data_IF_484082467970
#
_entry.id   IF_484082467970
#
_cell.length_a   1.000
_cell.length_b   1.000
_cell.length_c   1.000
_cell.angle_alpha   90.00
_cell.angle_beta   90.00
_cell.angle_gamma   90.00
#
_symmetry.space_group_name_H-M   'P 1'
#
loop_
_entity.id
_entity.type
_entity.pdbx_description
1 polymer ?
#
# COMPACT_ATOMS: atom_id res chain seq x y z
N UNK A 1 7.77 -29.88 3.46
CA UNK A 1 6.67 -29.22 4.20
C UNK A 1 6.22 -27.39 3.28
N UNK A 2 5.55 -28.13 2.67
CA UNK A 2 4.65 -26.43 2.06
C UNK A 2 4.48 -25.52 3.03
N UNK A 3 5.15 -24.32 2.90
CA UNK A 3 4.76 -23.13 3.63
C UNK A 3 3.64 -22.80 3.83
N UNK A 4 2.97 -21.75 4.88
CA UNK A 4 1.67 -21.50 4.16
C UNK A 4 1.69 -20.11 3.58
N UNK A 5 1.49 -20.28 2.67
CA UNK A 5 1.56 -19.08 1.12
C UNK A 5 0.33 -18.84 1.30
N UNK A 6 -0.58 -19.30 1.31
CA UNK A 6 -1.87 -18.92 1.57
C UNK A 6 -2.60 -17.40 2.09
N UNK A 7 -2.55 -17.35 3.41
CA UNK A 7 -2.95 -16.39 4.33
C UNK A 7 -2.21 -15.25 3.88
N UNK A 8 -0.80 -14.78 3.70
CA UNK A 8 0.21 -13.91 3.34
C UNK A 8 -0.31 -13.39 1.79
N UNK A 9 -0.41 -14.64 0.64
CA UNK A 9 -0.66 -13.58 -0.51
C UNK A 9 -1.85 -13.19 -0.64
N UNK A 10 -2.95 -13.76 0.06
CA UNK A 10 -4.38 -13.39 -0.20
C UNK A 10 -4.56 -12.14 0.74
N UNK A 11 -3.25 -11.54 2.00
CA UNK A 11 -3.58 -10.66 2.27
C UNK A 11 -3.20 -9.69 1.63
N UNK A 12 -1.51 -9.75 1.04
CA UNK A 12 -1.54 -9.12 -0.34
C UNK A 12 -2.29 -8.79 -1.02
N UNK A 13 -3.11 -9.93 -1.90
CA UNK A 13 -4.39 -9.26 -2.75
C UNK A 13 -5.09 -8.12 -2.21
N UNK A 14 -5.64 -8.61 -1.06
CA UNK A 14 -6.51 -7.25 -0.20
C UNK A 14 -5.91 -5.91 -0.27
N UNK A 15 -4.84 -5.72 0.04
CA UNK A 15 -4.21 -4.61 0.94
C UNK A 15 -3.80 -3.63 -0.36
N UNK A 16 -3.74 -4.59 -1.69
CA UNK A 16 -3.34 -3.61 -3.42
C UNK A 16 -4.39 -3.22 -4.13
N UNK A 17 -5.78 -3.79 -2.90
CA UNK A 17 -6.82 -2.63 -3.80
C UNK A 17 -7.40 -1.96 -2.84
N UNK A 18 -6.62 -1.64 -1.98
CA UNK A 18 -6.72 -0.37 -1.30
C UNK A 18 -5.55 0.41 -1.68
N UNK A 19 -4.56 0.06 -2.62
CA UNK A 19 -3.68 1.01 -3.39
C UNK A 19 -4.04 1.05 -4.91
N UNK A 20 -4.55 2.38 -4.57
CA UNK A 20 -5.47 2.46 -6.44
C UNK A 20 -5.11 3.92 -6.52
N UNK A 21 -5.37 4.69 -8.54
CA UNK A 21 -5.94 5.84 -8.45
C UNK A 21 -5.99 7.09 -7.57
N UNK A 22 -7.55 6.42 -7.63
CA UNK A 22 -8.66 7.35 -6.75
C UNK A 22 -7.90 7.77 -5.33
N UNK A 23 -7.42 6.59 -4.84
CA UNK A 23 -6.51 6.52 -3.45
C UNK A 23 -5.32 7.97 -3.42
N UNK A 24 -4.79 7.75 -4.46
CA UNK A 24 -3.32 8.45 -4.67
C UNK A 24 -4.20 10.27 -4.88
N UNK A 25 -5.18 10.28 -5.70
CA UNK A 25 -5.97 11.75 -5.98
C UNK A 25 -6.61 12.28 -4.74
N UNK A 26 -6.87 11.52 -3.90
CA UNK A 26 -7.62 11.87 -2.81
C UNK A 26 -6.73 12.34 -1.46
N UNK A 27 -5.13 11.82 -1.69
CA UNK A 27 -3.75 12.29 -0.93
C UNK A 27 -3.55 13.47 -1.43
N UNK A 28 -3.39 13.63 -3.02
CA UNK A 28 -2.85 14.40 -3.49
C UNK A 28 -4.04 16.01 -3.45
N UNK A 29 -5.50 15.49 -3.49
CA UNK A 29 -5.97 16.88 -3.00
C UNK A 29 -5.86 17.17 -0.98
N UNK A 30 -5.17 16.61 -0.73
CA UNK A 30 -4.74 17.11 0.92
C UNK A 30 -3.54 17.91 0.79
N UNK A 31 -2.77 17.24 -0.12
CA UNK A 31 -1.05 17.77 0.15
C UNK A 31 -0.73 18.28 -0.90
N UNK A 32 -1.63 18.64 -2.12
CA UNK A 32 -0.94 19.17 -3.18
C UNK A 32 -0.76 18.41 -4.44
N UNK A 33 -0.27 19.24 -5.24
CA UNK A 33 0.38 18.19 -6.94
C UNK A 33 1.92 17.41 -6.49
N UNK A 34 1.44 16.02 -8.02
CA UNK A 34 2.38 15.43 -7.71
C UNK A 34 3.81 15.65 -8.09
N UNK A 35 5.09 15.81 -7.61
CA UNK A 35 6.42 16.45 -8.08
C UNK A 35 7.38 15.52 -7.65
N UNK A 36 8.19 15.81 -8.85
CA UNK A 36 9.46 14.86 -8.07
C UNK A 36 9.97 15.02 -6.71
N UNK A 37 9.73 15.82 -6.21
CA UNK A 37 10.40 16.11 -4.82
C UNK A 37 9.75 15.74 -3.37
N UNK A 38 8.73 15.46 -3.81
CA UNK A 38 7.19 15.32 -2.68
C UNK A 38 6.99 13.28 -3.23
N UNK A 39 7.37 12.92 -4.42
CA UNK A 39 6.79 11.47 -4.88
C UNK A 39 7.56 10.48 -3.65
N UNK A 40 8.67 10.41 -3.29
CA UNK A 40 8.80 9.33 -2.31
C UNK A 40 7.90 9.61 -1.06
N UNK A 41 7.84 11.01 -0.80
CA UNK A 41 6.47 10.94 0.58
C UNK A 41 5.17 10.33 -0.23
N UNK A 42 4.80 10.91 -1.35
CA UNK A 42 3.19 10.28 -1.92
C UNK A 42 3.51 9.09 -1.60
N UNK A 43 4.19 8.08 -1.85
CA UNK A 43 4.28 6.62 -1.88
C UNK A 43 4.26 6.49 -0.89
N UNK A 44 5.30 6.66 0.05
CA UNK A 44 5.26 6.69 1.71
C UNK A 44 3.53 6.67 2.45
N UNK A 45 3.41 7.88 2.16
CA UNK A 45 1.61 8.04 2.24
C UNK A 45 0.81 7.46 2.01
N UNK A 46 0.70 6.92 0.77
CA UNK A 46 -0.28 5.85 0.33
C UNK A 46 0.43 4.33 0.66
N UNK A 47 1.39 4.26 1.18
CA UNK A 47 1.02 2.91 2.03
C UNK A 47 0.81 3.21 3.00
N UNK A 48 0.88 3.97 4.26
CA UNK A 48 0.38 4.18 5.47
C UNK A 48 -0.75 4.08 5.23
N UNK A 49 -1.91 5.01 4.33
CA UNK A 49 -2.90 4.70 4.75
C UNK A 49 -3.66 3.76 3.95
N UNK A 50 -2.94 3.10 2.98
CA UNK A 50 -3.46 1.62 3.21
C UNK A 50 -3.86 0.76 4.15
N UNK A 51 -2.56 0.73 4.33
CA UNK A 51 -2.05 -0.27 5.96
C UNK A 51 -2.77 0.32 7.24
N UNK A 52 -3.61 1.86 7.14
CA UNK A 52 -4.15 2.36 8.31
C UNK A 52 -5.75 1.54 8.17
N UNK A 53 -6.38 1.63 6.72
CA UNK A 53 -7.54 1.38 6.51
C UNK A 53 -7.64 0.14 6.72
N UNK A 54 -6.66 -0.79 6.05
CA UNK A 54 -6.55 -2.21 6.39
C UNK A 54 -6.37 -2.79 7.90
N UNK A 55 -6.04 -2.21 8.50
CA UNK A 55 -6.26 -2.25 10.23
C UNK A 55 -7.10 -1.70 11.22
N UNK A 56 -8.34 -1.12 10.13
CA UNK A 56 -9.43 -0.44 10.91
C UNK A 56 -10.68 -1.85 10.36
N UNK A 57 -10.14 -2.67 9.81
CA UNK A 57 -11.24 -4.20 9.20
C UNK A 57 -10.33 -5.09 10.80
N UNK A 58 -11.64 -5.36 11.56
CA UNK A 58 -10.94 -6.10 12.64
C UNK A 58 -10.77 -7.33 12.44
N UNK A 59 -11.30 -7.89 11.14
CA UNK A 59 -10.88 -9.50 10.61
C UNK A 59 -9.52 -9.41 10.46
N UNK A 60 -8.94 -8.13 9.52
CA UNK A 60 -7.57 -8.21 9.01
C UNK A 60 -6.60 -7.99 9.93
N UNK A 61 -6.87 -6.76 10.81
CA UNK A 61 -5.76 -6.28 11.97
C UNK A 61 -5.52 -7.60 12.82
N UNK A 62 -6.36 -8.62 12.93
CA UNK A 62 -5.67 -9.86 13.37
C UNK A 62 -4.60 -10.87 12.64
N UNK A 63 -5.14 -10.58 11.29
CA UNK A 63 -4.05 -11.44 10.50
C UNK A 63 -2.68 -10.63 10.52
N UNK A 64 -2.86 -9.20 10.52
CA UNK A 64 -1.15 -8.33 10.42
C UNK A 64 -1.11 -8.10 11.63
N UNK A 65 -1.40 -8.03 12.72
CA UNK A 65 -0.79 -8.09 14.14
C UNK A 65 -0.67 -9.39 14.73
N UNK A 66 -0.80 -10.88 13.83
CA UNK A 66 -0.13 -12.02 13.84
C UNK A 66 0.92 -12.15 13.58
N UNK A 67 1.64 -11.50 12.20
CA UNK A 67 2.59 -11.29 11.68
C UNK A 67 3.84 -11.02 12.33
N UNK A 68 5.30 -11.71 12.38
CA UNK A 68 6.47 -11.40 12.69
C UNK A 68 7.19 -9.87 12.15
N UNK A 69 7.88 -9.28 12.80
CA UNK A 69 8.24 -7.87 12.50
C UNK A 69 8.91 -7.58 10.84
N UNK A 70 9.61 -9.32 10.62
CA UNK A 70 10.13 -9.72 9.55
C UNK A 70 9.19 -9.71 8.79
N UNK A 71 8.05 -10.61 8.21
CA UNK A 71 7.08 -10.32 7.60
C UNK A 71 6.39 -8.95 7.29
N UNK A 72 5.98 -8.67 8.39
CA UNK A 72 5.27 -6.89 8.54
C UNK A 72 6.43 -6.10 7.75
N UNK A 73 7.89 -6.52 7.69
CA UNK A 73 8.93 -5.26 6.92
C UNK A 73 8.49 -6.02 5.22
N UNK A 74 8.71 -7.38 4.84
CA UNK A 74 7.74 -7.88 3.68
C UNK A 74 7.00 -7.38 2.99
N UNK A 75 5.65 -7.18 3.79
CA UNK A 75 4.69 -6.41 3.43
C UNK A 75 4.75 -5.05 2.69
N UNK A 76 5.22 -4.45 3.78
CA UNK A 76 5.39 -3.17 3.15
C UNK A 76 6.04 -2.72 2.49
N UNK A 77 7.58 -3.64 2.20
CA UNK A 77 8.07 -3.57 0.79
C UNK A 77 7.42 -4.08 -0.14
N UNK A 78 6.79 -5.10 -0.30
CA UNK A 78 5.98 -5.15 -1.29
C UNK A 78 4.70 -4.13 -1.72
N UNK A 79 3.93 -3.57 -1.02
CA UNK A 79 3.29 -2.51 -1.04
C UNK A 79 4.07 -1.52 -1.27
N UNK A 80 5.03 -0.77 -1.00
CA UNK A 80 5.77 0.25 -1.86
C UNK A 80 6.53 0.32 -3.33
N UNK A 81 6.19 -1.50 -3.04
CA UNK A 81 6.55 -1.61 -4.98
C UNK A 81 5.37 -1.33 -5.53
N UNK A 82 3.92 -1.78 -5.15
CA UNK A 82 2.73 -1.31 -6.02
C UNK A 82 2.27 -0.10 -6.09
N UNK A 83 2.61 0.78 -4.72
CA UNK A 83 2.02 2.04 -4.57
C UNK A 83 3.05 2.99 -5.35
N UNK A 84 4.25 2.51 -5.87
CA UNK A 84 5.79 3.09 -7.16
C UNK A 84 4.45 2.98 -8.46
N UNK A 85 4.21 1.66 -8.59
CA UNK A 85 3.66 1.56 -10.04
C UNK A 85 2.37 2.54 -10.14
N UNK A 86 1.61 2.38 -9.29
CA UNK A 86 0.20 3.57 -9.15
C UNK A 86 0.97 5.27 -9.35
N UNK A 87 1.79 5.52 -8.56
CA UNK A 87 2.05 7.21 -8.77
C UNK A 87 3.03 6.87 -9.87
N UNK A 88 3.79 6.07 -10.47
CA UNK A 88 3.96 5.66 -12.13
C UNK A 88 3.42 6.03 -13.07
N UNK A 89 1.82 4.97 -12.61
CA UNK A 89 0.74 5.40 -13.56
C UNK A 89 0.26 6.40 -14.06
N UNK A 90 -0.34 6.72 -12.77
CA UNK A 90 -0.61 8.48 -12.64
C UNK A 90 0.16 9.56 -13.24
N UNK A 91 1.45 9.56 -13.37
CA UNK A 91 2.44 10.15 -13.88
C UNK A 91 2.62 10.47 -15.67
N UNK A 92 2.17 9.06 -15.84
CA UNK A 92 1.99 8.54 -17.42
C UNK A 92 0.68 8.81 -17.77
N UNK A 93 -0.19 9.41 -17.35
CA UNK A 93 -1.97 9.39 -17.92
C UNK A 93 -1.56 10.90 -17.67
N UNK A 94 -1.31 11.70 -16.55
CA UNK A 94 -1.43 13.42 -16.55
C UNK A 94 0.12 13.91 -17.69
N UNK A 95 -0.22 13.19 -18.51
CA UNK A 95 1.52 13.54 -19.77
C UNK A 95 0.48 13.67 -20.82
#
# INVERSE_FOLDING_TARGET
>A
MARPRTRFDAMLEQLRTYLNDNRLVSLLSKEGELTRENRGKMIKRLVEDAVDEYRRDEDLREIFDGLTDLEQGVVEKKLNGVAMKVVKNHEAVEK
#
